data_IF_952535026220
#
_entry.id   IF_952535026220
#
_cell.length_a   1.000
_cell.length_b   1.000
_cell.length_c   1.000
_cell.angle_alpha   90.00
_cell.angle_beta   90.00
_cell.angle_gamma   90.00
#
_symmetry.space_group_name_H-M   'P 1'
#
loop_
_entity.id
_entity.type
_entity.pdbx_description
1 polymer ?
#
# COMPACT_ATOMS: atom_id res chain seq x y z
N UNK A 1 -5.93 2.94 -20.73
CA UNK A 1 -4.79 1.00 -21.35
C UNK A 1 -5.50 0.50 -19.49
N UNK A 2 -5.27 -0.60 -19.66
CA UNK A 2 -5.52 -1.58 -18.39
C UNK A 2 -3.93 -2.21 -18.71
N UNK A 3 -3.32 -2.20 -17.30
CA UNK A 3 -1.84 -3.28 -17.57
C UNK A 3 -1.95 -4.14 -15.99
N UNK A 4 -1.15 -4.75 -16.20
CA UNK A 4 -0.54 -5.83 -14.99
C UNK A 4 0.58 -6.66 -15.35
N UNK A 5 1.64 -5.36 -15.18
CA UNK A 5 3.07 -6.16 -15.69
C UNK A 5 3.74 -6.65 -14.68
N UNK A 6 4.65 -7.84 -15.53
CA UNK A 6 5.38 -8.36 -14.07
C UNK A 6 6.26 -7.08 -13.02
N UNK A 7 6.07 -7.94 -11.83
CA UNK A 7 6.71 -7.10 -10.72
C UNK A 7 8.62 -7.27 -10.93
N UNK A 8 8.70 -6.15 -10.11
CA UNK A 8 10.88 -6.01 -10.61
C UNK A 8 11.72 -6.82 -11.21
N UNK A 9 10.89 -6.88 -12.56
CA UNK A 9 11.74 -7.66 -13.75
C UNK A 9 12.42 -7.06 -13.80
N UNK A 10 14.24 -7.67 -14.05
CA UNK A 10 15.21 -6.38 -14.54
C UNK A 10 15.20 -6.21 -16.00
N UNK A 11 15.77 -4.80 -15.94
CA UNK A 11 15.70 -4.70 -17.89
C UNK A 11 16.99 -3.61 -18.11
N UNK A 12 17.49 -3.18 -18.89
CA UNK A 12 18.69 -2.86 -19.39
C UNK A 12 18.64 -1.66 -18.99
N UNK A 13 17.85 -0.39 -18.38
CA UNK A 13 17.71 0.92 -17.96
C UNK A 13 19.08 1.68 -18.40
N UNK A 14 19.91 2.02 -17.64
CA UNK A 14 21.16 3.22 -17.65
C UNK A 14 22.23 2.42 -18.04
N UNK A 15 21.95 0.81 -18.33
CA UNK A 15 23.12 0.20 -19.29
C UNK A 15 22.93 0.57 -20.86
N UNK A 16 21.45 0.87 -21.05
CA UNK A 16 21.76 0.72 -22.36
C UNK A 16 21.32 2.87 -22.54
N UNK A 17 22.46 3.12 -23.24
CA UNK A 17 22.43 4.56 -23.42
C UNK A 17 21.87 5.31 -24.40
N UNK A 18 20.90 4.80 -25.13
CA UNK A 18 19.75 4.98 -25.76
C UNK A 18 18.08 4.96 -25.50
N UNK A 19 18.34 4.62 -24.02
CA UNK A 19 16.97 4.65 -23.52
C UNK A 19 17.27 6.13 -22.88
N UNK A 20 18.27 6.93 -22.55
CA UNK A 20 18.28 7.86 -21.34
C UNK A 20 17.53 9.13 -22.34
N UNK A 21 17.67 9.03 -23.89
CA UNK A 21 17.03 10.44 -25.08
C UNK A 21 15.58 9.78 -24.93
N UNK A 22 15.27 8.37 -24.89
CA UNK A 22 14.06 7.74 -25.30
C UNK A 22 12.38 8.02 -24.84
N UNK A 23 11.95 8.90 -25.82
CA UNK A 23 10.56 10.19 -25.04
C UNK A 23 10.08 9.11 -24.23
N UNK A 24 10.04 7.65 -24.10
CA UNK A 24 8.89 7.01 -23.28
C UNK A 24 9.63 7.25 -21.82
N UNK A 25 10.99 6.59 -21.63
CA UNK A 25 11.44 6.94 -20.32
C UNK A 25 12.03 8.21 -19.25
N UNK A 26 12.98 8.86 -20.76
CA UNK A 26 13.39 10.42 -20.75
C UNK A 26 12.79 11.40 -19.46
N UNK A 27 11.57 11.71 -19.59
CA UNK A 27 11.12 12.62 -19.30
C UNK A 27 10.98 12.86 -17.63
N UNK A 28 11.57 12.07 -17.16
CA UNK A 28 11.51 12.09 -15.52
C UNK A 28 12.69 12.73 -15.70
N UNK A 29 13.78 12.88 -16.26
CA UNK A 29 15.25 13.40 -16.47
C UNK A 29 16.27 12.32 -15.49
N UNK A 30 15.21 11.12 -15.44
CA UNK A 30 16.01 9.21 -14.83
C UNK A 30 15.22 8.15 -15.62
N UNK A 31 16.49 7.23 -15.76
CA UNK A 31 15.47 6.10 -16.01
C UNK A 31 15.21 5.32 -14.53
N UNK A 32 14.21 4.36 -14.38
CA UNK A 32 14.02 3.54 -13.58
C UNK A 32 15.12 2.42 -13.28
N UNK A 33 15.30 2.22 -12.09
CA UNK A 33 16.72 0.97 -11.80
C UNK A 33 16.14 -0.15 -12.79
N UNK A 34 17.91 -0.42 -13.31
CA UNK A 34 18.02 -1.56 -14.20
C UNK A 34 17.97 -3.01 -13.45
N UNK A 35 17.73 -3.00 -11.87
CA UNK A 35 17.14 -4.39 -11.50
C UNK A 35 15.36 -4.42 -11.13
N UNK A 36 14.89 -3.36 -11.35
CA UNK A 36 13.51 -2.96 -10.96
C UNK A 36 12.87 -2.08 -12.39
N UNK A 37 12.38 -2.91 -13.64
CA UNK A 37 11.40 -2.68 -14.22
C UNK A 37 9.97 -1.61 -14.31
N UNK A 38 9.34 -1.50 -13.22
CA UNK A 38 8.42 -1.59 -12.43
C UNK A 38 7.69 0.09 -12.69
N UNK A 39 9.12 1.22 -12.53
CA UNK A 39 8.63 2.46 -13.05
C UNK A 39 8.86 2.55 -14.60
N UNK A 40 9.39 1.74 -15.11
CA UNK A 40 9.77 1.75 -16.56
C UNK A 40 8.22 1.74 -17.44
N UNK A 41 7.59 0.70 -16.89
CA UNK A 41 6.06 0.07 -17.40
C UNK A 41 5.17 1.51 -17.01
N UNK A 42 5.55 2.21 -16.20
CA UNK A 42 4.17 3.42 -15.56
C UNK A 42 4.75 4.12 -16.67
N UNK A 43 6.31 4.68 -17.08
CA UNK A 43 6.64 5.99 -17.94
C UNK A 43 5.93 5.38 -19.33
N UNK A 44 6.46 4.55 -19.78
CA UNK A 44 6.08 3.16 -21.11
C UNK A 44 4.30 3.85 -21.16
N UNK A 45 3.77 3.66 -20.54
CA UNK A 45 2.03 3.48 -20.15
C UNK A 45 2.08 5.00 -20.73
N UNK A 46 2.25 5.59 -19.47
CA UNK A 46 1.83 7.46 -20.00
C UNK A 46 2.41 8.00 -21.13
N UNK A 47 3.45 7.43 -21.74
CA UNK A 47 3.75 8.12 -23.09
C UNK A 47 2.74 7.34 -24.11
N UNK A 48 2.25 6.40 -23.77
CA UNK A 48 1.08 5.97 -25.24
C UNK A 48 -0.61 6.38 -24.39
N UNK A 49 -0.51 6.98 -23.43
CA UNK A 49 -1.79 7.92 -23.16
C UNK A 49 -1.87 8.64 -23.96
N UNK A 50 -3.37 8.61 -24.42
CA UNK A 50 -3.58 9.70 -25.54
C UNK A 50 -4.26 10.98 -24.45
N UNK A 51 -4.08 12.24 -24.69
CA UNK A 51 -4.24 13.49 -23.99
C UNK A 51 -5.48 13.72 -23.35
N UNK A 52 -6.71 12.74 -23.44
CA UNK A 52 -7.95 12.69 -22.45
C UNK A 52 -7.86 11.15 -22.53
N UNK A 53 -6.75 10.40 -22.00
CA UNK A 53 -6.59 8.71 -21.48
C UNK A 53 -6.38 8.91 -20.14
N UNK A 54 -6.97 7.67 -19.69
CA UNK A 54 -6.53 7.13 -18.47
C UNK A 54 -5.79 6.16 -18.19
N UNK A 55 -5.02 5.36 -17.44
CA UNK A 55 -4.58 4.17 -17.46
C UNK A 55 -4.68 3.86 -16.18
N UNK A 56 -4.76 2.35 -15.53
CA UNK A 56 -5.03 1.73 -14.59
C UNK A 56 -3.53 0.53 -14.53
N UNK A 57 -3.05 0.72 -13.44
CA UNK A 57 -1.41 0.01 -13.55
C UNK A 57 -1.88 -1.28 -12.31
N UNK A 58 -1.57 -2.18 -12.25
CA UNK A 58 -1.17 -3.05 -11.32
C UNK A 58 0.23 -2.61 -10.85
N UNK A 59 0.40 -2.39 -8.91
CA UNK A 59 2.06 -2.04 -9.20
C UNK A 59 2.46 -2.73 -7.77
N UNK A 60 3.65 -2.82 -7.85
CA UNK A 60 4.18 -3.22 -6.48
C UNK A 60 4.64 -2.54 -5.32
N UNK A 61 3.92 -2.81 -4.55
CA UNK A 61 4.22 -1.42 -3.61
C UNK A 61 5.28 -1.04 -3.37
N UNK A 62 6.27 -1.24 -3.38
CA UNK A 62 7.64 -0.50 -2.54
C UNK A 62 8.14 0.27 -3.55
N UNK A 63 7.31 0.38 -5.20
CA UNK A 63 7.66 1.48 -6.11
C UNK A 63 7.15 2.98 -5.54
N UNK A 64 5.79 3.16 -4.36
CA UNK A 64 5.67 3.80 -3.67
C UNK A 64 5.78 4.58 -2.79
N UNK A 65 7.37 4.55 -2.28
CA UNK A 65 7.83 4.90 -1.09
C UNK A 65 9.44 4.49 -1.35
N UNK A 66 9.91 3.73 -2.41
CA UNK A 66 11.69 3.61 -2.83
C UNK A 66 11.79 4.86 -2.81
N UNK A 67 13.39 5.42 -2.04
CA UNK A 67 14.05 6.73 -2.57
C UNK A 67 14.89 6.58 -4.19
N UNK A 68 15.82 7.38 -4.13
CA UNK A 68 16.38 7.15 -5.75
C UNK A 68 15.77 7.81 -6.74
N UNK A 69 16.33 6.90 -7.85
CA UNK A 69 15.34 7.08 -9.20
C UNK A 69 13.78 6.71 -8.95
N UNK A 70 13.45 6.04 -8.77
CA UNK A 70 12.05 5.96 -8.29
C UNK A 70 11.54 6.77 -7.70
N UNK A 71 12.08 8.00 -7.00
CA UNK A 71 11.36 8.72 -6.28
C UNK A 71 11.18 10.17 -7.23
N UNK A 72 12.03 10.39 -8.31
CA UNK A 72 12.44 11.16 -9.26
C UNK A 72 11.14 11.35 -9.83
N UNK A 73 11.14 9.09 -10.39
CA UNK A 73 10.20 9.67 -11.37
C UNK A 73 8.67 9.71 -10.93
N UNK A 74 8.56 9.55 -9.57
CA UNK A 74 7.17 9.69 -8.84
C UNK A 74 7.21 11.63 -8.92
N UNK A 75 8.10 11.97 -8.48
CA UNK A 75 8.06 13.28 -8.45
C UNK A 75 7.54 13.87 -9.51
N UNK A 76 8.19 13.65 -11.33
CA UNK A 76 7.88 13.94 -12.21
C UNK A 76 6.38 13.72 -12.60
N UNK A 77 5.82 12.56 -12.08
CA UNK A 77 4.45 12.05 -12.69
C UNK A 77 3.44 12.97 -11.46
N UNK A 78 3.91 13.34 -9.98
CA UNK A 78 2.80 14.46 -9.63
C UNK A 78 3.18 15.95 -9.50
N UNK A 79 4.52 16.72 -10.01
CA UNK A 79 4.54 17.33 -10.57
C UNK A 79 3.58 18.02 -11.65
N UNK A 80 3.52 17.44 -12.77
CA UNK A 80 3.27 16.89 -14.09
C UNK A 80 1.70 17.00 -13.49
N UNK A 81 0.98 16.63 -12.32
CA UNK A 81 -0.32 15.88 -12.31
C UNK A 81 -1.29 14.96 -13.17
N UNK A 82 0.04 13.83 -13.64
CA UNK A 82 -0.32 12.21 -14.09
C UNK A 82 -0.78 11.57 -13.24
N UNK A 83 -0.73 11.50 -11.19
CA UNK A 83 -1.26 10.65 -10.82
C UNK A 83 -2.75 11.07 -10.32
N UNK A 84 -4.20 10.42 -10.75
CA UNK A 84 -4.92 10.63 -10.39
C UNK A 84 -5.61 10.08 -8.80
N UNK A 85 -5.42 8.63 -8.63
CA UNK A 85 -5.78 7.87 -7.77
C UNK A 85 -4.42 6.83 -7.45
N UNK A 86 -4.39 6.32 -6.26
CA UNK A 86 -3.26 5.27 -5.50
C UNK A 86 -4.69 4.47 -5.00
N UNK A 87 -5.09 3.10 -5.45
CA UNK A 87 -6.08 1.76 -4.67
C UNK A 87 -4.80 0.58 -3.85
N UNK A 88 -5.05 0.84 -2.94
CA UNK A 88 -4.14 -0.33 -1.84
C UNK A 88 -5.44 -1.76 -1.97
N UNK A 89 -5.16 -2.59 -2.78
CA UNK A 89 -5.86 -3.64 -2.33
C UNK A 89 -5.51 -4.62 -1.42
N UNK A 90 -6.42 -5.21 -1.14
CA UNK A 90 -6.40 -6.45 -0.20
C UNK A 90 -4.73 -7.39 -0.43
N UNK A 91 -4.25 -8.03 0.81
CA UNK A 91 -3.82 -8.86 0.73
C UNK A 91 -4.10 -10.38 -0.08
N UNK A 92 -3.13 -11.28 -0.74
CA UNK A 92 -3.66 -12.74 -0.57
C UNK A 92 -4.84 -12.44 -2.37
N UNK A 93 -5.05 -11.61 -3.03
CA UNK A 93 -5.63 -11.32 -4.23
C UNK A 93 -5.34 -12.15 -5.34
N UNK A 94 -4.17 -12.29 -5.87
CA UNK A 94 -3.08 -12.95 -7.02
C UNK A 94 -2.83 -14.21 -6.02
N UNK A 95 -2.97 -15.37 -7.28
CA UNK A 95 -2.17 -16.78 -7.19
C UNK A 95 -0.44 -16.57 -6.58
N UNK A 96 -0.56 -17.49 -6.08
CA UNK A 96 1.21 -17.03 -5.08
C UNK A 96 1.94 -15.75 -4.98
N UNK A 97 1.23 -14.38 -4.55
CA UNK A 97 1.12 -13.31 -4.16
C UNK A 97 0.74 -12.59 -2.60
N UNK A 98 1.07 -13.12 -1.97
CA UNK A 98 0.91 -12.82 -0.50
C UNK A 98 0.72 -11.42 0.39
N UNK A 99 2.02 -10.39 -0.42
CA UNK A 99 1.45 -9.14 -0.41
C UNK A 99 0.29 -8.60 -0.78
N UNK A 100 -0.53 -7.11 0.04
CA UNK A 100 -0.86 -6.29 -1.28
C UNK A 100 -0.48 -5.70 -2.43
N UNK A 101 -1.43 -5.12 -3.12
CA UNK A 101 -0.71 -4.46 -4.34
C UNK A 101 -1.76 -3.51 -4.18
N UNK A 102 -0.62 -2.37 -5.40
CA UNK A 102 -1.71 -1.09 -5.61
C UNK A 102 -1.97 -0.79 -6.92
N UNK A 103 -3.11 -0.02 -7.36
CA UNK A 103 -3.80 0.10 -8.73
C UNK A 103 -2.87 1.91 -8.74
N UNK A 104 -2.50 2.11 -9.50
CA UNK A 104 -1.96 3.54 -9.84
C UNK A 104 -3.18 3.63 -10.94
N UNK A 105 -3.64 5.06 -10.97
CA UNK A 105 -4.60 5.75 -11.37
C UNK A 105 -3.77 6.73 -12.76
N UNK A 106 -3.22 6.48 -13.80
CA UNK A 106 -2.83 8.05 -14.96
C UNK A 106 -4.17 8.56 -15.47
N UNK A 107 -3.91 9.67 -15.19
CA UNK A 107 -4.91 10.52 -16.34
C UNK A 107 -3.47 11.74 -16.84
N UNK A 108 -3.49 12.20 -18.39
CA UNK A 108 -3.40 13.52 -18.71
C UNK A 108 -4.11 14.44 -18.19
N UNK A 109 -5.26 14.91 -18.71
CA UNK A 109 -6.36 16.08 -18.30
C UNK A 109 -7.07 16.14 -17.14
N UNK A 110 -6.59 15.57 -16.06
CA UNK A 110 -7.25 15.94 -14.70
C UNK A 110 -7.81 17.44 -14.38
N UNK A 111 -8.48 17.31 -14.39
CA UNK A 111 -9.74 18.81 -13.59
C UNK A 111 -9.11 19.51 -12.44
N UNK A 112 -8.61 18.97 -11.47
CA UNK A 112 -7.82 19.15 -10.23
C UNK A 112 -6.39 18.72 -9.96
N UNK A 113 -6.06 19.63 -8.56
CA UNK A 113 -4.41 19.39 -8.61
C UNK A 113 -4.30 18.73 -7.61
N UNK A 114 -4.77 17.38 -7.58
CA UNK A 114 -4.84 16.67 -6.20
C UNK A 114 -4.94 14.76 -6.46
N UNK A 115 -4.14 14.11 -5.48
CA UNK A 115 -4.48 12.61 -5.51
C UNK A 115 -5.28 11.96 -4.82
N UNK A 116 -6.10 11.08 -5.34
CA UNK A 116 -6.41 10.21 -4.20
C UNK A 116 -6.18 8.85 -3.97
N UNK A 117 -6.48 8.93 -2.51
CA UNK A 117 -5.41 7.39 -2.12
C UNK A 117 -6.81 6.53 -1.48
N UNK A 118 -7.46 5.20 -1.81
CA UNK A 118 -7.78 4.61 -1.05
C UNK A 118 -7.46 3.63 -0.38
N UNK A 119 -7.88 3.34 0.46
CA UNK A 119 -7.37 1.95 1.61
C UNK A 119 -8.48 0.77 1.06
N UNK A 120 -8.62 0.59 -0.06
CA UNK A 120 -9.81 -0.90 -0.01
C UNK A 120 -8.56 -2.90 0.62
N UNK A 121 -8.16 -2.10 1.50
CA UNK A 121 -7.53 -3.42 1.88
C UNK A 121 -8.41 -4.86 2.94
N UNK A 122 -9.19 -3.79 3.71
CA UNK A 122 -10.30 -4.85 3.92
C UNK A 122 -11.65 -4.98 2.96
N UNK A 123 -11.62 -4.90 1.85
CA UNK A 123 -12.69 -4.43 0.70
C UNK A 123 -12.64 -6.27 -0.15
N UNK A 124 -12.77 -7.14 1.15
CA UNK A 124 -12.67 -8.44 0.33
C UNK A 124 -13.35 -9.81 0.99
N UNK A 125 -14.08 -10.84 -0.10
CA UNK A 125 -14.25 -11.79 0.91
C UNK A 125 -13.66 -13.31 0.82
N UNK A 126 -13.22 -13.80 1.76
CA UNK A 126 -12.26 -15.13 1.68
C UNK A 126 -13.01 -15.94 0.99
N UNK A 127 -11.90 -16.44 0.44
CA UNK A 127 -12.26 -17.69 -0.62
C UNK A 127 -11.23 -18.88 -0.45
N UNK A 128 -11.68 -19.57 0.62
CA UNK A 128 -10.68 -20.65 0.72
C UNK A 128 -8.82 -19.87 1.65
N UNK A 129 -7.93 -20.36 0.35
CA UNK A 129 -6.79 -20.20 1.19
C UNK A 129 -6.67 -18.23 0.47
N UNK A 130 -7.36 -17.68 -0.44
CA UNK A 130 -7.35 -16.46 -1.23
C UNK A 130 -8.12 -15.72 -1.31
N UNK A 131 -8.34 -14.12 -1.27
CA UNK A 131 -8.83 -12.93 -0.74
C UNK A 131 -9.27 -12.84 -2.20
N UNK A 132 -10.71 -12.95 -2.54
CA UNK A 132 -11.78 -12.44 -3.50
C UNK A 132 -12.15 -10.97 -3.09
N UNK A 133 -12.06 -10.12 -4.48
CA UNK A 133 -13.29 -8.70 -4.36
C UNK A 133 -14.40 -9.09 -4.83
N UNK A 134 -15.69 -9.43 -4.33
CA UNK A 134 -17.19 -9.21 -4.48
C UNK A 134 -17.58 -7.87 -5.24
N UNK A 135 -18.51 -7.99 -6.30
CA UNK A 135 -19.00 -7.11 -6.60
C UNK A 135 -19.11 -5.83 -5.78
N UNK A 136 -20.16 -5.86 -4.57
CA UNK A 136 -19.65 -4.89 -3.60
C UNK A 136 -18.29 -4.22 -3.69
N UNK A 137 -17.88 -4.77 -3.26
CA UNK A 137 -16.35 -4.28 -2.99
C UNK A 137 -15.64 -3.56 -4.35
N UNK A 138 -15.95 -3.87 -5.46
CA UNK A 138 -15.55 -3.65 -6.13
C UNK A 138 -16.35 -2.36 -6.75
N UNK A 139 -17.74 -2.27 -6.48
CA UNK A 139 -18.37 -0.67 -6.69
C UNK A 139 -18.01 0.29 -5.49
N UNK A 140 -17.55 -0.60 -4.35
CA UNK A 140 -17.42 0.50 -3.49
C UNK A 140 -16.08 1.44 -3.59
N UNK A 141 -15.14 0.70 -4.30
CA UNK A 141 -13.81 1.27 -4.81
C UNK A 141 -14.24 2.15 -6.05
N UNK A 142 -14.54 1.86 -7.21
CA UNK A 142 -14.83 2.63 -8.12
C UNK A 142 -16.02 3.65 -7.88
N UNK A 143 -16.55 3.85 -6.86
CA UNK A 143 -17.59 4.78 -6.02
C UNK A 143 -16.56 6.24 -5.82
N UNK A 144 -16.00 5.63 -5.06
CA UNK A 144 -14.79 6.17 -4.19
C UNK A 144 -13.71 7.43 -5.35
N UNK A 145 -13.60 6.32 -6.42
CA UNK A 145 -12.85 6.82 -7.46
C UNK A 145 -13.34 8.01 -8.25
N UNK A 146 -14.70 7.98 -8.28
CA UNK A 146 -15.74 8.62 -9.37
C UNK A 146 -15.63 9.93 -8.39
N UNK A 147 -16.43 9.95 -7.15
CA UNK A 147 -16.57 10.96 -6.17
C UNK A 147 -15.66 11.26 -5.72
N UNK A 148 -14.07 11.22 -5.87
CA UNK A 148 -13.00 11.19 -5.20
C UNK A 148 -13.49 12.77 -3.99
N UNK A 149 -13.57 12.15 -3.06
CA UNK A 149 -13.88 12.89 -1.46
C UNK A 149 -13.16 11.94 -0.34
N UNK A 150 -13.41 12.76 0.59
CA UNK A 150 -12.71 11.84 1.95
C UNK A 150 -13.82 11.45 2.36
N UNK A 151 -13.39 9.76 2.68
CA UNK A 151 -13.92 9.42 3.55
C UNK A 151 -13.05 8.42 4.46
N UNK A 152 -13.93 8.32 5.89
CA UNK A 152 -12.64 8.38 7.25
C UNK A 152 -12.06 6.54 7.01
N UNK A 153 -10.91 6.42 7.35
CA UNK A 153 -10.55 5.19 7.39
C UNK A 153 -10.55 4.53 6.18
N UNK A 154 -11.21 5.04 4.76
CA UNK A 154 -11.14 4.29 3.32
C UNK A 154 -10.50 5.48 2.12
N UNK A 155 -10.70 6.52 2.47
CA UNK A 155 -10.29 7.61 1.18
C UNK A 155 -10.31 8.60 1.66
N UNK A 156 -9.26 9.50 1.34
CA UNK A 156 -8.73 10.92 1.39
C UNK A 156 -7.74 11.48 0.49
N UNK A 157 -8.19 12.65 -0.33
CA UNK A 157 -8.05 13.51 -1.45
C UNK A 157 -7.00 14.31 -0.95
N UNK A 158 -5.71 14.69 -1.42
CA UNK A 158 -4.74 15.23 -1.19
C UNK A 158 -4.04 15.90 -2.36
N UNK A 159 -3.79 17.02 -1.76
CA UNK A 159 -3.31 18.41 -2.53
C UNK A 159 -1.69 17.65 -3.08
N UNK A 160 -1.26 17.81 -4.89
CA UNK A 160 -0.22 17.48 -4.72
C UNK A 160 1.54 18.35 -4.20
N UNK A 161 0.85 19.05 -3.94
CA UNK A 161 1.53 19.93 -2.93
C UNK A 161 1.81 19.30 -1.65
N UNK A 162 0.91 19.14 -1.08
CA UNK A 162 1.06 18.42 0.30
C UNK A 162 1.80 17.23 0.23
N UNK A 163 1.38 16.28 -1.33
CA UNK A 163 2.62 14.61 -1.87
C UNK A 163 3.75 15.27 -1.87
N UNK A 164 3.82 16.32 -2.17
CA UNK A 164 5.33 16.75 -2.75
C UNK A 164 6.40 17.96 -1.59
N UNK A 165 5.76 17.89 -0.46
CA UNK A 165 6.08 18.36 0.76
C UNK A 165 7.14 18.01 1.28
N UNK A 166 8.37 18.60 2.28
CA UNK A 166 9.33 18.07 2.19
C UNK A 166 9.06 16.92 3.19
N UNK A 167 8.16 17.07 4.01
CA UNK A 167 7.48 15.66 5.23
C UNK A 167 7.34 14.02 4.31
N UNK A 168 6.19 14.58 3.35
CA UNK A 168 5.88 13.68 2.69
C UNK A 168 7.08 13.08 1.50
N UNK A 169 7.39 14.02 0.65
CA UNK A 169 8.66 13.99 0.08
C UNK A 169 8.52 12.49 -1.16
N UNK A 170 7.37 12.95 -1.88
CA UNK A 170 6.55 12.12 -3.03
C UNK A 170 6.35 10.88 -2.47
N UNK A 171 6.33 10.53 -1.31
CA UNK A 171 5.20 8.80 -0.78
C UNK A 171 4.69 8.99 -1.44
N UNK A 172 4.33 7.88 -1.90
CA UNK A 172 2.94 7.28 -2.34
C UNK A 172 1.99 6.26 -1.97
N UNK A 173 2.48 5.87 -1.14
CA UNK A 173 2.03 4.63 0.01
C UNK A 173 0.45 5.07 0.54
N UNK A 174 -0.68 4.63 0.74
CA UNK A 174 -1.83 4.94 0.88
C UNK A 174 -1.65 4.91 2.76
N UNK A 175 -0.67 4.27 2.95
CA UNK A 175 -1.13 4.31 4.62
C UNK A 175 -0.49 5.55 5.53
N UNK A 176 0.46 6.36 4.40
CA UNK A 176 0.66 7.57 4.68
C UNK A 176 -0.34 8.58 4.59
N UNK A 177 -1.03 8.75 3.83
CA UNK A 177 -2.59 9.47 4.09
C UNK A 177 -3.76 9.10 4.75
N UNK A 178 -3.95 7.84 4.22
CA UNK A 178 -5.59 7.20 5.13
C UNK A 178 -4.87 6.18 6.58
N UNK A 179 -5.33 7.29 7.26
CA UNK A 179 -5.77 6.79 8.78
C UNK A 179 -6.56 5.10 8.98
N UNK A 180 -5.83 3.90 9.07
CA UNK A 180 -6.40 2.78 9.55
C UNK A 180 -7.15 2.57 10.91
N UNK A 181 -8.23 2.35 10.65
CA UNK A 181 -9.56 2.19 11.96
C UNK A 181 -8.39 1.24 12.81
N UNK A 182 -7.99 1.74 14.16
CA UNK A 182 -7.51 1.22 15.82
C UNK A 182 -8.28 0.09 16.07
N UNK A 183 -8.53 -0.91 15.56
CA UNK A 183 -9.35 -1.87 15.88
C UNK A 183 -8.51 -2.88 16.79
N UNK A 184 -7.38 -2.53 17.59
CA UNK A 184 -6.84 -2.68 19.10
C UNK A 184 -8.09 -2.83 20.06
N UNK A 185 -8.37 -3.77 20.93
CA UNK A 185 -8.72 -3.89 22.00
C UNK A 185 -8.39 -3.11 22.79
N UNK A 186 -9.13 -2.13 23.42
CA UNK A 186 -8.75 -0.98 24.36
C UNK A 186 -8.20 -2.19 25.57
N UNK A 187 -6.90 -2.97 26.33
CA UNK A 187 -6.44 -3.08 27.15
C UNK A 187 -7.05 -2.48 28.51
N UNK A 188 -7.63 -3.00 29.35
CA UNK A 188 -7.54 -2.55 29.95
C UNK A 188 -6.48 -3.25 31.41
N UNK A 189 -5.70 -2.05 31.54
CA UNK A 189 -4.43 -2.56 32.14
C UNK A 189 -4.89 -2.70 33.95
N UNK A 190 -5.69 -2.18 33.83
CA UNK A 190 -5.61 -2.55 35.76
C UNK A 190 -6.38 -3.99 35.61
N UNK A 191 -7.78 -3.93 35.03
CA UNK A 191 -7.94 -5.55 34.92
C UNK A 191 -7.28 -6.36 34.62
N UNK A 192 -5.96 -6.46 33.66
CA UNK A 192 -5.47 -7.48 33.40
C UNK A 192 -4.29 -7.24 34.54
N UNK A 193 -3.90 -6.61 35.12
CA UNK A 193 -2.89 -6.46 36.58
C UNK A 193 -3.81 -7.50 37.34
N UNK A 194 -5.73 -6.83 37.81
CA UNK A 194 -5.99 -8.01 38.51
C UNK A 194 -6.12 -9.33 38.20
N UNK A 195 -6.01 -10.05 37.04
CA UNK A 195 -6.21 -11.08 36.80
C UNK A 195 -4.89 -11.91 36.76
N UNK A 196 -3.50 -11.26 36.72
CA UNK A 196 -2.08 -11.41 36.74
C UNK A 196 -2.33 -11.72 38.25
N UNK A 197 -2.84 -10.89 39.21
CA UNK A 197 -2.75 -11.40 40.75
C UNK A 197 -3.53 -12.61 41.26
N UNK A 198 -4.64 -12.86 40.48
CA UNK A 198 -5.39 -14.23 41.17
C UNK A 198 -4.73 -15.23 40.45
N UNK A 199 -3.85 -15.47 39.60
CA UNK A 199 -3.43 -16.12 38.61
C UNK A 199 -2.42 -16.22 39.48
N UNK A 200 -1.03 -16.05 39.52
CA UNK A 200 -0.19 -16.14 40.59
C UNK A 200 -0.55 -16.34 42.36
N UNK A 201 -1.13 -15.84 42.75
CA UNK A 201 -1.99 -16.35 43.53
C UNK A 201 -2.43 -18.27 43.99
N UNK A 202 -2.90 -18.30 42.70
CA UNK A 202 -3.54 -19.82 42.30
C UNK A 202 -2.14 -20.33 42.08
N UNK A 203 -0.99 -20.16 41.36
CA UNK A 203 -0.33 -20.81 41.08
C UNK A 203 0.62 -20.69 42.82
N UNK A 204 0.78 -20.03 43.43
CA UNK A 204 1.46 -20.08 44.61
C UNK A 204 1.00 -21.25 46.01
N UNK A 205 -0.22 -21.24 45.88
CA UNK A 205 -1.59 -22.36 46.54
C UNK A 205 -0.75 -23.47 45.92
N UNK A 206 -0.76 -23.97 44.21
CA UNK A 206 -0.54 -24.97 43.84
C UNK A 206 0.87 -25.57 44.43
N UNK A 207 1.53 -24.99 44.29
CA UNK A 207 3.53 -24.88 44.84
C UNK A 207 3.09 -25.27 46.04
N UNK A 208 2.38 -24.57 47.10
CA UNK A 208 2.87 -25.16 48.32
C UNK A 208 2.38 -26.37 48.67
N UNK A 209 0.91 -26.56 47.63
CA UNK A 209 0.48 -28.36 48.16
C UNK A 209 1.27 -28.99 47.60
N UNK A 210 1.84 -29.03 46.05
CA UNK A 210 2.83 -30.05 45.99
C UNK A 210 4.22 -30.00 46.64
N UNK A 211 4.40 -29.01 47.37
CA UNK A 211 5.73 -29.01 48.43
C UNK A 211 5.23 -30.08 49.71
N UNK A 212 4.06 -29.75 50.11
CA UNK A 212 3.36 -30.40 51.23
C UNK A 212 2.82 -31.96 50.90
N UNK A 213 2.77 -32.29 49.20
CA UNK A 213 2.41 -33.73 48.88
C UNK A 213 4.00 -34.36 49.20
N UNK A 214 5.36 -33.90 48.10
CA UNK A 214 6.45 -34.01 48.25
C UNK A 214 6.96 -34.62 50.06
N UNK A 215 6.54 -33.20 51.12
CA UNK A 215 7.27 -33.57 52.10
C UNK A 215 6.48 -34.95 52.72
N UNK A 216 4.94 -35.15 52.45
CA UNK A 216 4.51 -36.48 52.58
C UNK A 216 4.91 -37.95 52.25
N UNK A 217 5.52 -37.85 51.08
CA UNK A 217 6.02 -39.04 50.31
C UNK A 217 7.62 -39.16 50.98
N UNK A 218 8.03 -38.29 51.21
CA UNK A 218 9.61 -37.97 51.41
C UNK A 218 10.40 -38.28 53.16
N UNK A 219 9.18 -38.14 53.52
CA UNK A 219 8.85 -38.47 55.90
C UNK A 219 8.58 -39.94 55.27
#
# INVERSE_FOLDING_TARGET
IVSNPPFSVPWEGDKNPLLINDPRFSPAGVLAPASKGDMAFIMHSLSWLASNGAAAIVCFPGIMYRGGAEQKIRKYLVDNNFVDAIIQLPSNLFLNVTISVDIMLLKKNKTDNAVLFVDASKEFVKVTKNNRLSEENIQRIVSAVAERKDEQHFARLVPNDEVGSKQNNYNLSVSTYVEQEDTREKIDIVKLNAEIAEIVAREQKLREEIDRIIGEIEG
#
